data_IF_018607347727
#
_entry.id   IF_018607347727
#
_cell.length_a   1.000
_cell.length_b   1.000
_cell.length_c   1.000
_cell.angle_alpha   90.00
_cell.angle_beta   90.00
_cell.angle_gamma   90.00
#
_symmetry.space_group_name_H-M   'P 1'
#
loop_
_entity.id
_entity.type
_entity.pdbx_description
1 polymer ?
#
# COMPACT_ATOMS: atom_id res chain seq x y z
N UNK A 1 -2.37 14.66 35.96
CA UNK A 1 -3.22 15.97 35.17
C UNK A 1 -2.91 15.20 33.28
N UNK A 2 -3.47 13.95 32.93
CA UNK A 2 -3.68 13.38 31.66
C UNK A 2 -4.48 14.62 30.69
N UNK A 3 -4.08 14.68 29.73
CA UNK A 3 -4.75 15.54 28.52
C UNK A 3 -5.52 14.44 28.28
N UNK A 4 -7.22 15.29 28.24
CA UNK A 4 -8.30 14.73 27.25
C UNK A 4 -7.68 14.89 26.02
N UNK A 5 -6.75 13.97 25.57
CA UNK A 5 -7.23 14.10 23.90
C UNK A 5 -8.28 13.90 23.22
N UNK A 6 -8.97 14.83 22.83
CA UNK A 6 -9.88 14.75 21.93
C UNK A 6 -10.14 13.81 20.92
N UNK A 7 -11.36 13.04 20.87
CA UNK A 7 -11.07 11.66 20.47
C UNK A 7 -11.52 12.32 18.74
N UNK A 8 -10.63 12.22 17.68
CA UNK A 8 -10.71 12.35 16.08
C UNK A 8 -12.00 12.37 15.82
N UNK A 9 -12.85 13.35 15.16
CA UNK A 9 -14.16 13.46 14.98
C UNK A 9 -13.90 12.35 13.76
N UNK A 10 -14.91 10.96 14.48
CA UNK A 10 -14.91 9.95 13.19
C UNK A 10 -15.42 10.65 11.82
N UNK A 11 -14.71 9.63 11.25
CA UNK A 11 -15.21 10.44 9.54
C UNK A 11 -16.86 10.54 9.13
N UNK A 12 -17.04 11.34 8.75
CA UNK A 12 -18.37 12.14 8.29
C UNK A 12 -18.51 10.67 6.63
N UNK A 13 -19.43 10.11 6.35
CA UNK A 13 -19.55 9.32 5.49
C UNK A 13 -19.40 10.32 4.07
N UNK A 14 -20.19 11.38 4.47
CA UNK A 14 -20.65 12.24 3.09
C UNK A 14 -19.37 12.70 3.04
N UNK A 15 -18.21 13.08 3.18
CA UNK A 15 -16.97 13.78 3.08
C UNK A 15 -15.91 12.79 1.92
N UNK A 16 -16.20 11.52 3.02
CA UNK A 16 -15.49 10.38 1.71
C UNK A 16 -16.20 9.95 0.28
N UNK A 17 -17.29 10.30 0.22
CA UNK A 17 -18.11 10.47 -0.84
C UNK A 17 -17.44 11.67 -1.49
N UNK A 18 -17.74 12.38 -0.81
CA UNK A 18 -17.33 13.87 -1.61
C UNK A 18 -16.03 13.14 -2.45
N UNK A 19 -14.89 12.94 -1.56
CA UNK A 19 -13.22 12.54 -1.93
C UNK A 19 -13.49 11.24 -2.88
N UNK A 20 -13.95 10.63 -2.61
CA UNK A 20 -13.97 9.17 -4.16
C UNK A 20 -15.02 9.99 -5.69
N UNK A 21 -15.70 10.56 -5.21
CA UNK A 21 -15.90 11.61 -6.52
C UNK A 21 -15.19 12.63 -6.96
N UNK A 22 -14.40 13.28 -6.27
CA UNK A 22 -13.09 14.24 -6.82
C UNK A 22 -11.98 13.17 -7.46
N UNK A 23 -11.63 12.31 -6.75
CA UNK A 23 -10.71 10.61 -6.98
C UNK A 23 -11.00 10.51 -8.61
N UNK A 24 -12.05 10.53 -8.83
CA UNK A 24 -12.82 10.12 -10.23
C UNK A 24 -12.82 10.88 -11.36
N UNK A 25 -13.03 11.87 -10.82
CA UNK A 25 -13.58 13.24 -11.84
C UNK A 25 -13.27 13.80 -12.87
N UNK A 26 -12.11 12.81 -13.32
CA UNK A 26 -11.40 13.32 -14.92
C UNK A 26 -10.95 11.78 -15.67
N UNK A 27 -11.75 10.85 -14.51
CA UNK A 27 -11.59 9.27 -15.90
C UNK A 27 -12.65 9.37 -16.69
N UNK A 28 -12.19 8.69 -18.05
CA UNK A 28 -13.65 8.37 -18.76
C UNK A 28 -14.63 7.26 -18.12
N UNK A 29 -15.96 8.25 -18.71
CA UNK A 29 -17.02 7.47 -18.02
C UNK A 29 -17.19 5.63 -17.97
N UNK A 30 -16.57 5.49 -18.81
CA UNK A 30 -16.37 3.99 -18.21
C UNK A 30 -15.69 2.96 -17.70
N UNK A 31 -14.57 4.14 -17.01
CA UNK A 31 -13.91 3.40 -15.89
C UNK A 31 -14.60 4.35 -14.36
N UNK A 32 -15.13 5.49 -14.33
CA UNK A 32 -15.38 6.29 -13.33
C UNK A 32 -16.20 5.26 -12.77
N UNK A 33 -17.36 4.80 -12.66
CA UNK A 33 -18.19 4.68 -11.97
C UNK A 33 -17.39 3.22 -11.07
N UNK A 34 -17.23 2.30 -11.58
CA UNK A 34 -16.68 1.30 -11.31
C UNK A 34 -15.27 1.41 -10.54
N UNK A 35 -14.32 2.67 -10.60
CA UNK A 35 -13.49 2.89 -9.57
C UNK A 35 -13.44 4.04 -8.45
N UNK A 36 -14.56 4.74 -9.00
CA UNK A 36 -15.76 5.07 -7.72
C UNK A 36 -16.56 4.36 -6.56
N UNK A 37 -16.73 3.32 -6.74
CA UNK A 37 -17.83 2.41 -6.10
C UNK A 37 -16.29 1.64 -5.46
N UNK A 38 -15.23 0.93 -6.12
CA UNK A 38 -14.19 0.55 -5.47
C UNK A 38 -13.81 1.41 -4.56
N UNK A 39 -13.32 2.64 -4.69
CA UNK A 39 -12.92 3.79 -3.94
C UNK A 39 -13.50 3.88 -2.66
N UNK A 40 -15.05 3.96 -3.16
CA UNK A 40 -15.59 4.12 -1.53
C UNK A 40 -15.64 3.02 -0.78
N UNK A 41 -15.81 1.42 -1.02
CA UNK A 41 -15.75 0.66 -0.45
C UNK A 41 -14.49 0.38 0.49
N UNK A 42 -13.02 0.76 -0.32
CA UNK A 42 -11.90 0.52 0.17
C UNK A 42 -11.83 1.92 1.30
N UNK A 43 -12.15 3.14 0.93
CA UNK A 43 -12.39 3.64 1.93
C UNK A 43 -13.22 3.79 3.37
N UNK A 44 -14.07 2.74 2.55
CA UNK A 44 -15.09 2.53 3.92
C UNK A 44 -14.72 1.43 4.98
N UNK A 45 -14.41 0.44 4.47
CA UNK A 45 -13.27 -0.58 4.93
C UNK A 45 -12.30 0.06 5.97
N UNK A 46 -11.33 0.51 5.29
CA UNK A 46 -10.30 1.30 6.15
C UNK A 46 -10.32 1.96 7.73
N UNK A 47 -11.35 2.84 7.39
CA UNK A 47 -12.26 3.89 8.37
C UNK A 47 -13.38 3.28 9.53
N UNK A 48 -13.72 1.76 8.71
CA UNK A 48 -14.53 0.98 9.84
C UNK A 48 -13.33 0.41 10.57
N UNK A 49 -12.54 -0.27 10.37
CA UNK A 49 -11.22 -1.09 10.88
C UNK A 49 -10.33 0.38 11.63
N UNK A 50 -10.50 1.64 11.51
CA UNK A 50 -9.30 2.42 11.98
C UNK A 50 -10.18 3.54 12.49
N UNK A 51 -10.76 3.58 13.36
CA UNK A 51 -12.00 4.68 13.46
C UNK A 51 -11.34 6.00 13.94
N UNK A 52 -9.69 5.47 14.62
CA UNK A 52 -9.54 7.03 15.39
C UNK A 52 -8.15 7.51 14.39
N UNK A 53 -8.28 6.68 13.32
CA UNK A 53 -7.02 7.93 12.50
C UNK A 53 -7.56 9.40 11.89
N UNK A 54 -6.66 10.46 12.09
CA UNK A 54 -7.02 11.47 11.99
C UNK A 54 -7.62 12.07 10.71
N UNK A 55 -6.71 11.61 9.84
CA UNK A 55 -6.98 11.54 7.95
C UNK A 55 -6.81 10.52 7.29
N UNK A 56 -7.42 10.37 6.33
CA UNK A 56 -7.64 9.44 5.21
C UNK A 56 -7.12 10.03 3.74
N UNK A 57 -6.49 9.40 3.04
CA UNK A 57 -6.10 10.22 1.56
C UNK A 57 -6.55 8.69 0.27
N UNK A 58 -7.01 9.44 -0.21
CA UNK A 58 -7.19 8.42 -1.62
C UNK A 58 -6.68 8.50 -2.70
N UNK A 59 -5.82 7.86 -3.49
CA UNK A 59 -5.19 8.39 -4.50
C UNK A 59 -5.33 6.69 -5.61
N UNK A 60 -5.07 7.83 -6.94
CA UNK A 60 -5.23 7.35 -8.38
C UNK A 60 -4.47 7.25 -9.12
N UNK A 61 -3.23 6.15 -9.25
CA UNK A 61 -2.11 6.76 -10.36
C UNK A 61 -1.64 5.54 -11.01
N UNK A 62 -1.32 6.00 -12.56
CA UNK A 62 -0.52 5.02 -13.46
C UNK A 62 0.76 4.76 -13.10
N UNK A 63 1.11 4.21 -11.95
CA UNK A 63 2.36 3.87 -11.39
C UNK A 63 3.89 3.32 -12.71
N UNK A 64 4.52 4.65 -13.04
CA UNK A 64 5.56 4.52 -14.01
C UNK A 64 7.08 3.95 -13.48
N UNK A 65 7.11 5.23 -13.11
CA UNK A 65 8.64 4.85 -12.17
C UNK A 65 8.36 3.93 -10.99
N UNK A 66 9.28 3.14 -9.98
CA UNK A 66 8.71 1.86 -9.14
C UNK A 66 9.03 3.21 -8.07
N UNK A 67 8.03 3.78 -7.35
CA UNK A 67 7.51 4.07 -5.96
C UNK A 67 7.37 2.69 -4.84
N UNK A 68 8.26 2.95 -3.57
CA UNK A 68 8.28 2.27 -2.90
C UNK A 68 8.47 0.52 -3.29
N UNK A 69 9.88 0.85 -4.71
CA UNK A 69 10.45 -0.71 -4.82
C UNK A 69 11.52 -1.43 -3.95
N UNK A 70 11.45 -0.67 -2.79
CA UNK A 70 11.85 -1.18 -1.66
C UNK A 70 10.88 -2.19 -0.46
N UNK A 71 11.37 -2.91 0.08
CA UNK A 71 10.70 -3.54 1.32
C UNK A 71 10.75 -2.53 2.17
N UNK A 72 9.19 -1.99 2.84
CA UNK A 72 9.13 -1.52 3.91
C UNK A 72 8.00 -1.82 4.69
N UNK A 73 7.58 -0.88 5.79
CA UNK A 73 6.46 -1.31 6.18
C UNK A 73 5.98 0.28 6.41
N UNK A 74 4.62 0.71 6.27
CA UNK A 74 3.45 2.21 6.49
C UNK A 74 3.84 2.44 7.74
N UNK A 75 4.29 4.08 7.64
CA UNK A 75 4.09 4.36 8.72
C UNK A 75 2.94 4.55 9.27
N UNK A 76 2.20 4.66 8.56
CA UNK A 76 0.74 5.06 8.70
C UNK A 76 -0.22 3.74 9.44
N UNK A 77 -1.34 4.24 9.66
CA UNK A 77 -2.32 3.04 10.84
C UNK A 77 -2.24 2.14 9.55
N UNK A 78 -2.89 2.20 8.73
CA UNK A 78 -3.27 1.48 7.16
C UNK A 78 -3.29 1.24 5.86
N UNK A 79 -3.30 0.70 4.80
CA UNK A 79 -3.57 0.86 3.88
C UNK A 79 -4.64 -0.58 2.98
N UNK A 80 -5.59 -0.04 2.38
CA UNK A 80 -5.93 -0.20 1.33
C UNK A 80 -5.57 -0.28 -0.50
N UNK A 81 -5.59 -1.16 -1.04
CA UNK A 81 -4.75 -0.95 -2.19
C UNK A 81 -5.17 -2.01 -3.12
N UNK A 82 -5.45 -1.80 -4.41
CA UNK A 82 -5.94 -2.52 -5.66
C UNK A 82 -4.87 -2.55 -6.87
N UNK A 83 -4.58 -2.68 -7.53
CA UNK A 83 -4.11 -2.59 -9.03
C UNK A 83 -5.19 -3.31 -9.95
N UNK A 84 -5.26 -2.30 -10.87
CA UNK A 84 -6.05 -2.89 -11.88
C UNK A 84 -6.07 -3.29 -13.03
N UNK A 85 -4.28 -2.86 -13.25
CA UNK A 85 -3.44 -3.46 -14.43
C UNK A 85 -1.79 -3.51 -13.68
N UNK A 86 -1.75 -4.64 -14.44
CA UNK A 86 -0.17 -5.01 -14.26
C UNK A 86 0.06 -5.98 -12.93
N UNK A 87 1.27 -5.85 -12.44
CA UNK A 87 1.66 -7.05 -11.19
C UNK A 87 1.23 -5.79 -10.06
N UNK A 88 0.56 -7.17 -8.95
CA UNK A 88 0.47 -6.09 -7.90
C UNK A 88 1.84 -6.46 -6.64
N UNK A 89 0.97 -5.64 -5.55
CA UNK A 89 1.74 -5.69 -4.10
C UNK A 89 2.89 -6.75 -3.96
N UNK A 90 3.61 -7.24 -3.40
CA UNK A 90 4.10 -8.25 -2.84
C UNK A 90 4.09 -7.67 -1.29
N UNK A 91 3.87 -8.59 -0.62
CA UNK A 91 3.42 -8.89 0.82
C UNK A 91 4.55 -10.38 1.51
N UNK A 92 4.81 -9.66 2.55
CA UNK A 92 5.45 -11.04 3.38
C UNK A 92 5.18 -10.72 4.52
N UNK A 93 4.98 -12.51 5.67
CA UNK A 93 5.01 -12.38 6.74
C UNK A 93 6.73 -11.93 7.53
N UNK A 94 6.14 -10.99 8.85
CA UNK A 94 7.29 -11.02 9.59
C UNK A 94 8.19 -11.94 9.82
N UNK A 95 7.84 -14.06 9.97
CA UNK A 95 8.93 -14.59 10.00
C UNK A 95 9.67 -14.78 9.27
N UNK A 96 9.72 -14.26 7.79
CA UNK A 96 10.40 -14.09 6.34
C UNK A 96 10.85 -13.07 6.32
N UNK A 97 11.40 -12.58 7.16
CA UNK A 97 11.95 -11.06 6.74
C UNK A 97 12.93 -11.36 7.99
N UNK A 98 13.88 -10.65 7.70
CA UNK A 98 15.69 -10.06 8.32
C UNK A 98 15.29 -8.56 8.46
N UNK A 99 14.99 -8.36 9.55
CA UNK A 99 14.50 -7.02 9.65
C UNK A 99 15.59 -5.95 10.15
N UNK A 100 16.85 -6.57 10.42
CA UNK A 100 18.21 -6.57 10.55
C UNK A 100 18.97 -5.79 9.36
N UNK A 101 18.52 -5.93 7.86
CA UNK A 101 18.87 -5.85 6.74
C UNK A 101 18.37 -4.23 6.00
N UNK A 102 17.82 -3.99 6.69
CA UNK A 102 17.08 -2.60 6.31
C UNK A 102 17.65 -1.54 6.10
N UNK A 103 18.34 -1.05 7.53
CA UNK A 103 19.15 0.08 7.94
C UNK A 103 20.59 -0.51 6.84
N UNK A 104 21.12 -1.86 7.21
CA UNK A 104 22.36 -1.70 6.42
C UNK A 104 22.42 -1.79 4.93
N UNK A 105 21.14 -2.05 4.42
CA UNK A 105 20.58 -2.34 2.71
C UNK A 105 20.33 -1.01 1.90
N UNK A 106 20.62 0.38 3.05
CA UNK A 106 20.31 1.90 2.64
C UNK A 106 20.97 2.30 1.35
N UNK A 107 20.47 2.58 0.11
CA UNK A 107 21.05 3.04 -0.87
C UNK A 107 21.18 2.00 -1.60
N UNK A 108 21.17 1.02 -1.25
CA UNK A 108 21.61 -0.68 -2.30
C UNK A 108 20.40 -0.49 -3.13
N UNK A 109 21.15 -1.35 -4.19
CA UNK A 109 19.93 -1.88 -5.35
C UNK A 109 19.16 -2.89 -4.86
N UNK A 110 17.86 -2.77 -5.19
CA UNK A 110 17.10 -4.25 -4.89
C UNK A 110 17.28 -5.72 -5.07
N UNK A 111 18.20 -5.55 -6.48
CA UNK A 111 18.61 -7.15 -6.72
C UNK A 111 19.41 -7.60 -5.53
N UNK A 112 20.33 -6.88 -4.64
CA UNK A 112 21.21 -7.13 -3.66
C UNK A 112 20.19 -7.27 -2.57
N UNK A 113 19.81 -6.05 -2.18
CA UNK A 113 18.94 -5.76 -1.00
C UNK A 113 17.57 -7.38 -0.51
N UNK A 114 17.06 -7.23 -1.93
CA UNK A 114 15.88 -7.85 -1.27
C UNK A 114 16.07 -9.49 -0.83
N UNK A 115 17.61 -9.99 -1.88
CA UNK A 115 17.33 -11.47 -0.90
C UNK A 115 18.17 -11.79 0.69
N UNK A 116 18.60 -10.62 0.94
CA UNK A 116 19.42 -10.12 2.12
C UNK A 116 18.03 -9.74 3.09
N UNK A 117 16.93 -8.87 2.88
CA UNK A 117 15.50 -8.88 3.69
C UNK A 117 14.70 -9.88 3.59
N UNK A 118 14.31 -10.45 2.75
CA UNK A 118 13.66 -11.60 2.82
C UNK A 118 14.18 -12.72 2.03
N UNK A 119 14.99 -13.73 2.79
CA UNK A 119 16.20 -14.65 1.87
C UNK A 119 15.18 -15.71 1.18
N UNK A 120 13.76 -15.62 1.54
CA UNK A 120 13.08 -17.08 0.82
C UNK A 120 12.05 -16.31 0.16
N UNK A 121 12.30 -16.35 -0.92
CA UNK A 121 11.02 -15.93 -2.52
C UNK A 121 9.65 -16.22 -2.28
N UNK A 122 9.89 -17.88 -2.16
CA UNK A 122 8.74 -18.80 -1.94
C UNK A 122 7.55 -18.16 -1.14
N UNK A 123 8.24 -17.23 -0.09
CA UNK A 123 7.39 -17.04 1.35
C UNK A 123 6.64 -15.18 0.75
N UNK A 124 6.60 -14.49 -0.53
CA UNK A 124 6.89 -13.35 -0.66
C UNK A 124 4.90 -13.85 -1.60
N UNK A 125 4.31 -13.46 -0.90
CA UNK A 125 2.93 -13.05 -1.65
C UNK A 125 2.74 -12.50 -2.58
N UNK A 126 2.51 -12.36 -4.06
CA UNK A 126 2.67 -11.69 -4.75
C UNK A 126 1.14 -11.49 -4.86
N UNK A 127 0.24 -10.20 -5.07
CA UNK A 127 -1.13 -9.99 -5.58
C UNK A 127 -1.59 -10.15 -6.64
N UNK A 128 -2.28 -10.74 -6.48
CA UNK A 128 -2.94 -10.74 -8.43
C UNK A 128 -3.51 -9.78 -8.86
N UNK A 129 -3.63 -9.25 -10.06
CA UNK A 129 -4.64 -7.95 -10.25
C UNK A 129 -5.87 -8.21 -9.70
N UNK A 130 -6.37 -6.97 -9.66
CA UNK A 130 -7.95 -6.89 -9.31
C UNK A 130 -8.01 -7.70 -7.74
N UNK A 131 -6.68 -8.15 -7.17
CA UNK A 131 -7.43 -8.41 -5.59
C UNK A 131 -6.95 -7.08 -4.58
N UNK A 132 -7.58 -6.62 -4.02
CA UNK A 132 -7.28 -6.02 -2.55
C UNK A 132 -6.86 -6.77 -1.47
N UNK A 133 -5.52 -5.34 -1.25
CA UNK A 133 -4.87 -5.84 -0.01
C UNK A 133 -5.07 -4.62 1.01
N UNK A 134 -4.79 -5.22 2.23
CA UNK A 134 -5.06 -4.57 3.47
C UNK A 134 -3.89 -4.52 4.38
N UNK A 135 -3.19 -3.62 4.51
CA UNK A 135 -1.72 -3.25 4.73
C UNK A 135 -1.93 -2.66 5.92
N UNK A 136 -1.80 -3.59 6.88
CA UNK A 136 -1.48 -3.05 8.52
C UNK A 136 -0.03 -2.03 8.44
N UNK A 137 -0.12 -1.14 8.91
CA UNK A 137 0.70 -0.04 8.99
C UNK A 137 1.63 -0.58 10.58
N UNK A 138 2.46 0.23 10.87
CA UNK A 138 2.80 0.30 12.28
C UNK A 138 2.70 1.17 13.51
N UNK A 139 1.56 1.73 12.62
CA UNK A 139 0.19 2.64 13.86
C UNK A 139 -0.97 1.35 14.12
N UNK A 140 -0.84 0.64 13.17
CA UNK A 140 -2.25 -0.11 13.30
C UNK A 140 -2.83 -0.48 14.65
N UNK A 141 -4.04 -0.74 14.83
CA UNK A 141 -4.49 -0.71 16.45
C UNK A 141 -3.97 -2.17 17.30
N UNK A 142 -3.47 -2.06 18.05
CA UNK A 142 -3.00 -4.06 18.96
C UNK A 142 -2.03 -4.24 18.10
N UNK A 143 -1.10 -3.72 17.27
CA UNK A 143 0.18 -4.00 16.76
C UNK A 143 1.20 -3.39 17.53
N UNK A 144 2.36 -4.03 17.51
CA UNK A 144 3.74 -3.56 18.36
C UNK A 144 4.79 -2.83 17.43
N UNK A 145 4.33 -1.92 16.17
CA UNK A 145 5.90 -1.96 15.91
C UNK A 145 5.68 -2.07 14.62
N UNK A 146 5.02 -3.45 14.11
CA UNK A 146 5.52 -4.64 13.09
C UNK A 146 3.84 -4.30 12.23
N UNK A 147 4.00 -3.50 11.26
CA UNK A 147 3.36 -4.00 9.76
C UNK A 147 3.54 -4.47 8.90
N UNK A 148 2.87 -4.90 7.95
CA UNK A 148 2.77 -5.90 6.88
C UNK A 148 4.29 -5.50 5.60
N UNK A 149 4.99 -6.27 6.06
CA UNK A 149 6.15 -5.84 5.47
C UNK A 149 5.82 -6.14 3.83
N UNK A 150 6.13 -4.85 2.77
CA UNK A 150 5.53 -4.93 1.33
C UNK A 150 6.05 -4.03 0.69
N UNK A 151 6.46 -4.39 -0.77
CA UNK A 151 7.19 -3.41 -2.01
C UNK A 151 5.81 -3.86 -3.24
N UNK A 152 6.42 -2.00 -3.70
CA UNK A 152 5.98 -2.87 -5.41
C UNK A 152 6.72 -4.03 -6.09
N UNK A 153 5.71 -4.60 -7.01
CA UNK A 153 6.79 -5.81 -7.74
C UNK A 153 8.12 -5.10 -8.40
N UNK A 154 9.04 -5.88 -8.38
CA UNK A 154 9.96 -5.97 -9.25
C UNK A 154 9.58 -5.55 -10.91
N UNK A 155 9.79 -4.21 -11.46
CA UNK A 155 9.50 -4.23 -12.89
C UNK A 155 10.47 -5.51 -13.48
N UNK A 156 9.63 -6.10 -14.62
CA UNK A 156 10.84 -6.90 -15.11
C UNK A 156 11.60 -6.13 -16.31
N UNK A 157 12.63 -6.70 -16.37
CA UNK A 157 14.35 -6.36 -16.84
C UNK A 157 13.77 -7.27 -18.40
N UNK A 158 14.35 -6.39 -19.39
CA UNK A 158 15.17 -7.19 -20.74
C UNK A 158 15.92 -7.82 -20.44
N UNK A 159 16.28 -8.52 -21.17
CA UNK A 159 17.78 -9.07 -21.59
C UNK A 159 19.33 -7.93 -21.16
N UNK A 160 19.00 -6.84 -21.18
CA UNK A 160 20.03 -6.05 -21.29
C UNK A 160 19.62 -5.48 -20.06
N UNK A 161 19.01 -5.15 -19.03
CA UNK A 161 18.95 -5.34 -17.78
C UNK A 161 18.01 -3.81 -17.95
N UNK A 162 17.69 -3.03 -19.33
CA UNK A 162 16.27 -1.97 -19.15
C UNK A 162 14.81 -2.46 -18.64
N UNK A 163 14.28 -1.40 -17.97
CA UNK A 163 12.77 -1.80 -17.69
C UNK A 163 11.99 -1.73 -18.48
N UNK A 164 11.20 -2.95 -18.73
CA UNK A 164 10.56 -3.31 -19.93
C UNK A 164 9.00 -2.10 -19.67
N UNK A 165 9.16 -1.26 -20.71
CA UNK A 165 8.60 0.05 -20.23
C UNK A 165 6.57 -0.56 -20.25
N UNK A 166 6.24 0.30 -18.86
CA UNK A 166 4.94 -0.13 -18.75
C UNK A 166 4.05 0.77 -19.38
N UNK A 167 3.25 0.00 -20.70
CA UNK A 167 2.78 0.89 -21.30
C UNK A 167 1.60 1.68 -20.79
#
# INVERSE_FOLDING_TARGET
MSANAEKPAAYRRDDVILACKRLVAKLPPSLKETIEVDALMLCDTLTSLCPNASWLTAQLECVGKNNCARWHQDLYVGRTIITYTGPGTWLVDDNSVDFSQFDKTMGVSKEVSDPLIVPDFNKIHRAQTNAVCLLKGNSWPDINGFGITHKSPNVPLNDKGEVLEKR
#
